data_IF_746097641521
#
_entry.id   IF_746097641521
#
_cell.length_a   1.000
_cell.length_b   1.000
_cell.length_c   1.000
_cell.angle_alpha   90.00
_cell.angle_beta   90.00
_cell.angle_gamma   90.00
#
_symmetry.space_group_name_H-M   'P 1'
#
loop_
_entity.id
_entity.type
_entity.pdbx_description
1 polymer ?
#
# COMPACT_ATOMS: atom_id res chain seq x y z
N UNK A 1 -20.36 7.21 -11.75
CA UNK A 1 -20.99 8.62 -12.45
C UNK A 1 -20.13 9.29 -12.03
N UNK A 2 -20.09 10.41 -12.82
CA UNK A 2 -18.83 11.79 -13.17
C UNK A 2 -19.57 12.47 -11.52
N UNK A 3 -18.12 12.52 -10.83
CA UNK A 3 -18.20 12.86 -9.59
C UNK A 3 -18.35 12.27 -8.29
N UNK A 4 -18.88 10.60 -8.75
CA UNK A 4 -19.28 9.58 -7.33
C UNK A 4 -18.39 8.57 -7.73
N UNK A 5 -18.04 8.08 -6.58
CA UNK A 5 -17.41 6.79 -6.18
C UNK A 5 -18.24 5.86 -5.30
N UNK A 6 -18.67 4.65 -5.85
CA UNK A 6 -19.03 3.54 -4.91
C UNK A 6 -18.43 2.09 -5.13
N UNK A 7 -18.69 1.51 -3.96
CA UNK A 7 -18.12 -0.05 -4.09
C UNK A 7 -18.97 -0.85 -2.76
N UNK A 8 -19.80 -2.28 -3.21
CA UNK A 8 -20.06 -2.91 -2.73
C UNK A 8 -19.28 -4.34 -2.82
N UNK A 9 -19.37 -4.85 -1.14
CA UNK A 9 -18.93 -6.23 -0.29
C UNK A 9 -19.92 -6.73 -0.08
N UNK A 10 -19.81 -8.28 -0.32
CA UNK A 10 -21.01 -9.17 0.05
C UNK A 10 -20.12 -10.36 0.42
N UNK A 11 -20.24 -10.50 1.90
CA UNK A 11 -19.67 -11.78 2.11
C UNK A 11 -21.02 -13.08 2.61
N UNK A 12 -21.36 -13.51 2.21
CA UNK A 12 -22.55 -14.21 2.17
C UNK A 12 -22.75 -15.30 3.46
N UNK A 13 -21.16 -15.77 3.31
CA UNK A 13 -20.99 -16.66 4.64
C UNK A 13 -20.92 -16.23 6.27
N UNK A 14 -20.77 -15.08 6.09
CA UNK A 14 -20.79 -14.68 7.39
C UNK A 14 -22.08 -13.32 7.80
N UNK A 15 -22.92 -13.89 6.36
CA UNK A 15 -24.22 -12.83 6.18
C UNK A 15 -23.55 -10.90 6.17
N UNK A 16 -22.35 -10.82 5.76
CA UNK A 16 -22.11 -9.15 5.96
C UNK A 16 -22.43 -8.62 4.44
N UNK A 17 -22.96 -6.74 4.24
CA UNK A 17 -23.05 -6.37 3.37
C UNK A 17 -22.47 -5.30 3.61
N UNK A 18 -21.51 -4.52 2.68
CA UNK A 18 -21.13 -3.37 2.96
C UNK A 18 -21.39 -3.06 1.50
N UNK A 19 -21.89 -1.62 1.77
CA UNK A 19 -21.70 -0.53 1.01
C UNK A 19 -20.96 0.77 0.81
N UNK A 20 -20.49 1.66 0.30
CA UNK A 20 -19.82 3.24 0.40
C UNK A 20 -20.16 3.39 -0.91
N UNK A 21 -20.77 4.47 -0.81
CA UNK A 21 -21.31 5.89 -1.76
C UNK A 21 -20.55 7.06 -1.16
N UNK A 22 -20.01 7.45 -1.98
CA UNK A 22 -18.99 8.79 -2.24
C UNK A 22 -19.35 10.11 -3.43
N UNK A 23 -19.83 11.40 -2.71
CA UNK A 23 -20.16 12.34 -3.79
C UNK A 23 -18.82 12.83 -3.90
N UNK A 24 -17.51 12.24 -4.72
CA UNK A 24 -16.51 12.40 -4.96
C UNK A 24 -16.23 11.31 -5.83
N UNK A 25 -15.48 11.62 -6.78
CA UNK A 25 -14.28 10.78 -8.11
C UNK A 25 -13.06 10.19 -7.40
N UNK A 26 -12.29 11.23 -6.65
CA UNK A 26 -11.08 11.27 -5.54
C UNK A 26 -11.26 10.03 -4.11
N UNK A 27 -13.06 9.42 -3.97
CA UNK A 27 -13.05 9.12 -2.52
C UNK A 27 -12.25 7.74 -3.46
N UNK A 28 -11.23 6.98 -2.18
CA UNK A 28 -11.25 5.75 -2.67
C UNK A 28 -12.49 4.55 -1.59
N UNK A 29 -13.19 4.51 -2.72
CA UNK A 29 -14.75 3.64 -2.04
C UNK A 29 -14.61 2.10 -1.87
N UNK A 30 -13.46 1.66 -2.52
CA UNK A 30 -13.05 0.20 -2.08
C UNK A 30 -12.16 -0.09 -1.21
N UNK A 31 -11.08 0.88 -0.91
CA UNK A 31 -10.36 0.68 0.64
C UNK A 31 -11.09 0.89 1.66
N UNK A 32 -12.11 1.26 1.56
CA UNK A 32 -12.70 1.63 3.11
C UNK A 32 -13.87 0.48 2.72
N UNK A 33 -14.09 0.31 2.00
CA UNK A 33 -15.23 -0.74 1.80
C UNK A 33 -14.79 -2.44 2.26
N UNK A 34 -13.56 -2.12 1.64
CA UNK A 34 -12.51 -4.21 2.14
C UNK A 34 -12.52 -3.65 3.73
N UNK A 35 -11.80 -2.54 4.21
CA UNK A 35 -11.57 -2.82 5.76
C UNK A 35 -12.75 -2.26 6.44
N UNK A 36 -14.05 -1.90 5.89
CA UNK A 36 -15.21 -1.99 7.05
C UNK A 36 -15.56 -3.20 6.75
N UNK A 37 -15.26 -4.56 5.87
CA UNK A 37 -16.27 -6.03 5.50
C UNK A 37 -14.94 -6.12 6.46
N UNK A 38 -13.67 -5.81 6.67
CA UNK A 38 -12.99 -7.18 7.77
C UNK A 38 -13.05 -6.71 9.01
N UNK A 39 -13.78 -5.43 9.47
CA UNK A 39 -13.69 -5.17 10.55
C UNK A 39 -14.89 -5.66 11.01
N UNK A 40 -16.28 -5.79 10.21
CA UNK A 40 -17.81 -6.70 10.28
C UNK A 40 -17.12 -7.84 10.62
N UNK A 41 -16.30 -8.72 9.90
CA UNK A 41 -16.34 -10.18 10.61
C UNK A 41 -15.07 -10.30 11.27
N UNK A 42 -14.44 -9.56 12.23
CA UNK A 42 -13.82 -9.64 12.91
C UNK A 42 -12.40 -9.50 12.78
N UNK A 43 -11.81 -9.25 11.60
CA UNK A 43 -10.46 -9.08 11.02
C UNK A 43 -9.69 -7.53 10.59
N UNK A 44 -9.90 -6.85 11.58
CA UNK A 44 -9.19 -5.67 10.91
C UNK A 44 -7.92 -5.88 9.90
N UNK A 45 -7.49 -5.19 9.14
CA UNK A 45 -6.54 -5.15 9.04
C UNK A 45 -6.01 -3.57 8.69
N UNK A 46 -5.13 -3.79 9.93
CA UNK A 46 -4.32 -2.93 10.58
C UNK A 46 -2.74 -3.51 10.33
N UNK A 47 -1.87 -2.78 9.98
CA UNK A 47 -0.34 -3.37 10.14
C UNK A 47 0.10 -3.05 11.14
N UNK A 48 0.95 -4.30 11.74
CA UNK A 48 1.52 -3.77 13.46
C UNK A 48 2.74 -3.26 12.71
N UNK A 49 3.51 -2.56 12.93
CA UNK A 49 4.60 -1.36 12.41
C UNK A 49 5.80 -2.41 13.55
N UNK A 50 6.58 -2.58 12.82
CA UNK A 50 8.25 -2.41 13.29
C UNK A 50 9.06 -1.43 12.80
N UNK A 51 9.94 -1.67 13.50
CA UNK A 51 11.45 -1.04 13.38
C UNK A 51 12.56 -1.63 13.10
N UNK A 52 12.83 -1.07 11.22
CA UNK A 52 13.71 -2.12 10.45
C UNK A 52 15.03 -1.67 11.11
N UNK A 53 15.68 -2.64 10.81
CA UNK A 53 17.91 -1.93 10.78
C UNK A 53 17.48 -0.35 9.60
N UNK A 54 18.62 0.08 10.04
CA UNK A 54 18.77 1.37 9.50
C UNK A 54 19.48 1.26 8.16
N UNK A 55 20.22 0.05 7.90
CA UNK A 55 20.94 -0.64 6.73
C UNK A 55 19.58 -0.97 6.20
N UNK A 56 18.37 -1.70 6.27
CA UNK A 56 17.29 -1.87 5.45
C UNK A 56 16.48 -0.64 5.00
N UNK A 57 16.63 0.31 6.03
CA UNK A 57 15.82 1.66 5.18
C UNK A 57 16.65 1.81 4.61
N UNK A 58 17.45 2.63 4.72
CA UNK A 58 18.97 2.49 3.25
C UNK A 58 18.58 1.99 1.82
N UNK A 59 18.80 0.64 2.42
CA UNK A 59 18.77 -0.44 1.04
C UNK A 59 17.08 0.04 0.38
N UNK A 60 15.95 0.37 1.21
CA UNK A 60 14.87 0.83 0.51
C UNK A 60 14.47 2.13 -0.19
N UNK A 61 15.16 2.57 0.41
CA UNK A 61 15.23 4.16 -0.44
C UNK A 61 16.11 4.59 -1.73
N UNK A 62 15.39 5.18 -2.39
CA UNK A 62 15.36 5.16 -4.11
C UNK A 62 14.13 5.13 -4.87
N UNK A 63 14.68 5.51 -6.45
CA UNK A 63 13.20 5.60 -7.20
C UNK A 63 13.16 4.11 -7.61
N UNK A 64 12.10 4.05 -8.10
CA UNK A 64 11.17 2.63 -8.60
C UNK A 64 10.30 3.20 -9.57
N UNK A 65 10.83 2.11 -10.94
CA UNK A 65 9.55 2.30 -11.75
C UNK A 65 8.86 0.84 -11.12
N UNK A 66 7.53 0.58 -11.25
CA UNK A 66 6.47 -0.58 -11.41
C UNK A 66 6.02 -1.08 -12.69
N UNK A 67 6.02 -2.38 -13.01
CA UNK A 67 5.20 -3.11 -14.29
C UNK A 67 4.01 -2.69 -14.70
N UNK A 68 3.22 -1.59 -13.93
CA UNK A 68 2.52 -0.88 -14.02
C UNK A 68 2.58 -0.01 -14.68
N UNK A 69 3.91 0.50 -14.67
CA UNK A 69 4.01 2.09 -15.16
C UNK A 69 4.06 3.38 -14.36
N UNK A 70 3.64 2.74 -13.16
CA UNK A 70 3.89 4.11 -12.31
C UNK A 70 5.31 4.02 -11.79
N UNK A 71 5.48 5.09 -11.20
CA UNK A 71 7.33 5.42 -10.60
C UNK A 71 6.66 6.23 -9.40
N UNK A 72 7.77 5.66 -8.69
CA UNK A 72 7.68 5.72 -7.09
C UNK A 72 9.10 6.36 -6.15
N UNK A 73 9.06 7.32 -5.64
CA UNK A 73 9.97 8.03 -4.96
C UNK A 73 9.76 7.59 -3.79
N UNK A 74 10.97 6.83 -3.32
CA UNK A 74 11.33 6.38 -1.80
C UNK A 74 12.35 7.40 -0.59
N UNK A 75 11.72 7.59 0.18
CA UNK A 75 12.80 8.69 0.77
C UNK A 75 13.08 8.48 2.33
N UNK A 76 14.02 8.35 2.92
CA UNK A 76 14.57 7.96 4.56
C UNK A 76 14.26 9.48 4.90
N UNK A 77 13.24 9.45 6.04
CA UNK A 77 13.65 11.23 7.13
C UNK A 77 13.59 10.63 8.23
N UNK A 78 14.35 10.79 9.23
CA UNK A 78 14.31 10.16 10.74
C UNK A 78 13.58 9.31 11.13
N UNK A 79 14.32 8.12 10.19
CA UNK A 79 14.01 6.84 10.25
C UNK A 79 12.47 6.29 10.12
N UNK A 80 12.04 7.53 9.43
CA UNK A 80 10.84 6.65 8.57
C UNK A 80 11.21 6.88 6.99
N UNK A 81 10.51 5.72 6.93
CA UNK A 81 10.63 5.73 5.03
C UNK A 81 8.88 6.43 4.42
N UNK A 82 8.97 7.32 3.46
CA UNK A 82 7.91 7.96 2.66
C UNK A 82 7.91 7.48 1.08
N UNK A 83 7.04 7.28 0.84
CA UNK A 83 6.69 7.04 -0.76
C UNK A 83 5.68 8.20 -1.35
N UNK A 84 6.22 8.23 -2.53
CA UNK A 84 5.61 9.66 -3.57
C UNK A 84 5.05 8.95 -4.88
N UNK A 85 4.08 9.17 -5.77
CA UNK A 85 4.16 9.13 -6.82
C UNK A 85 4.77 10.18 -7.46
N UNK A 86 4.90 11.04 -8.83
CA UNK A 86 5.33 11.50 -9.90
C UNK A 86 4.39 13.16 -9.24
N UNK A 87 2.65 12.45 -9.37
CA UNK A 87 1.89 13.89 -8.79
C UNK A 87 1.07 13.73 -7.71
N UNK A 88 1.46 11.97 -6.82
CA UNK A 88 0.67 11.90 -5.65
C UNK A 88 1.10 12.68 -4.35
N UNK A 89 0.36 12.38 -3.36
CA UNK A 89 0.19 13.08 -2.13
C UNK A 89 1.34 11.90 -1.52
N UNK A 90 2.48 12.03 -0.67
CA UNK A 90 3.48 11.68 -0.32
C UNK A 90 2.80 10.96 1.12
N UNK A 91 3.00 9.49 0.88
CA UNK A 91 2.16 8.59 2.29
C UNK A 91 3.65 7.98 3.03
N UNK A 92 3.37 8.01 4.29
CA UNK A 92 4.61 7.52 5.21
C UNK A 92 4.05 5.80 4.89
N UNK A 93 5.03 5.19 4.60
CA UNK A 93 5.44 3.50 4.66
C UNK A 93 5.46 2.71 5.76
N UNK A 94 4.29 1.58 6.38
CA UNK A 94 4.95 1.37 7.91
C UNK A 94 5.27 -0.25 7.73
N UNK A 95 6.43 -0.26 7.92
CA UNK A 95 7.10 -2.00 8.37
C UNK A 95 6.40 -2.85 8.69
N UNK A 96 6.31 -3.96 8.68
CA UNK A 96 5.50 -4.95 9.15
C UNK A 96 6.46 -6.07 9.02
N UNK A 97 6.67 -7.43 10.56
CA UNK A 97 7.48 -8.29 10.86
C UNK A 97 7.27 -9.30 9.18
N UNK A 98 7.11 -9.26 8.70
CA UNK A 98 6.53 -9.96 7.26
C UNK A 98 7.20 -9.48 5.98
N UNK A 99 7.58 -8.50 6.55
CA UNK A 99 8.48 -8.05 5.10
C UNK A 99 7.34 -6.99 4.07
N UNK A 100 6.23 -6.44 4.58
CA UNK A 100 5.60 -5.76 4.16
C UNK A 100 5.45 -4.18 4.51
N UNK A 101 5.68 -3.26 3.50
CA UNK A 101 5.61 -1.89 4.04
C UNK A 101 4.48 -1.04 3.20
N UNK A 102 3.31 -1.17 4.31
CA UNK A 102 1.72 -0.67 4.06
C UNK A 102 2.03 0.82 3.65
N UNK A 103 1.59 1.11 2.50
CA UNK A 103 0.87 2.80 2.46
C UNK A 103 0.06 3.22 3.54
N UNK A 104 0.70 4.23 4.68
CA UNK A 104 -0.13 4.99 5.28
C UNK A 104 -2.09 5.07 4.70
N UNK A 105 -2.76 4.23 5.30
CA UNK A 105 -4.48 4.70 5.51
C UNK A 105 -4.50 3.48 4.54
N UNK A 106 -3.69 2.79 3.66
CA UNK A 106 -4.50 1.92 2.60
C UNK A 106 -3.85 0.06 2.65
N UNK A 107 -4.45 -0.13 1.73
CA UNK A 107 -4.58 -1.96 1.77
C UNK A 107 -3.50 -2.65 1.50
N UNK A 108 -3.44 -1.77 0.24
CA UNK A 108 -1.64 -1.39 -0.77
C UNK A 108 -0.29 -2.01 0.02
N UNK A 109 0.27 -2.35 -0.46
CA UNK A 109 2.06 -2.54 0.10
C UNK A 109 3.08 -2.92 -1.04
N UNK A 110 4.10 -2.20 -0.05
CA UNK A 110 5.58 -2.72 -1.20
C UNK A 110 5.88 -4.15 -0.59
N UNK A 111 6.16 -5.33 -0.90
CA UNK A 111 6.59 -6.19 -0.42
C UNK A 111 8.34 -5.93 -0.61
N UNK A 112 8.40 -6.37 0.73
CA UNK A 112 10.62 -6.48 0.63
C UNK A 112 10.91 -7.70 0.16
N UNK A 113 11.71 -7.13 -1.12
CA UNK A 113 12.47 -8.66 -1.64
C UNK A 113 14.01 -8.84 -1.14
N UNK A 114 14.45 -9.38 -2.01
CA UNK A 114 16.77 -9.58 -1.44
C UNK A 114 17.01 -8.34 -1.17
N UNK A 115 18.06 -8.00 -0.58
CA UNK A 115 18.69 -7.03 -0.43
C UNK A 115 19.92 -7.39 -1.19
N UNK A 116 20.38 -6.64 -2.32
CA UNK A 116 21.96 -7.16 -2.44
C UNK A 116 22.38 -5.91 -2.77
N UNK A 117 24.20 -5.52 -2.69
CA UNK A 117 24.56 -4.55 -2.59
C UNK A 117 24.05 -3.34 -1.66
N UNK A 118 23.50 -3.80 -0.82
CA UNK A 118 22.69 -2.51 0.16
C UNK A 118 21.71 -2.03 -0.87
N UNK A 119 20.97 -2.59 -2.11
CA UNK A 119 20.05 -2.22 -2.65
C UNK A 119 19.02 -3.26 -2.98
N UNK A 120 17.87 -2.88 -1.73
CA UNK A 120 16.25 -3.77 -2.21
C UNK A 120 15.86 -3.79 -3.64
N UNK A 121 14.89 -5.20 -3.72
CA UNK A 121 13.94 -5.55 -4.60
C UNK A 121 12.71 -5.16 -4.06
N UNK A 122 11.94 -4.57 -4.71
CA UNK A 122 10.68 -4.19 -3.96
C UNK A 122 9.12 -4.65 -5.27
N UNK A 123 8.63 -4.75 -4.98
CA UNK A 123 7.22 -5.46 -5.33
C UNK A 123 6.16 -4.77 -5.10
N UNK A 124 5.20 -3.98 -5.98
CA UNK A 124 4.07 -3.19 -5.29
C UNK A 124 3.01 -4.34 -5.53
N UNK A 125 1.88 -4.59 -4.53
CA UNK A 125 1.17 -5.33 -4.55
C UNK A 125 -0.09 -4.59 -3.73
N UNK A 126 -0.91 -4.58 -4.95
CA UNK A 126 -2.30 -3.70 -5.07
C UNK A 126 -3.58 -4.68 -4.85
N UNK A 127 -3.99 -4.30 -3.94
CA UNK A 127 -5.43 -5.45 -3.48
C UNK A 127 -6.09 -5.69 -4.29
N UNK A 128 -6.77 -7.11 -5.31
CA UNK A 128 -7.48 -6.55 -6.41
C UNK A 128 -7.32 -6.03 -7.64
N UNK A 129 -6.19 -5.44 -7.81
CA UNK A 129 -5.21 -4.97 -8.93
C UNK A 129 -4.43 -6.06 -9.36
N UNK A 130 -3.47 -6.76 -8.47
CA UNK A 130 -2.33 -7.45 -8.89
C UNK A 130 -1.08 -6.73 -8.45
N UNK A 131 0.43 -7.65 -8.78
CA UNK A 131 1.63 -7.42 -7.95
C UNK A 131 2.47 -7.32 -9.44
N UNK A 132 2.96 -6.09 -9.17
CA UNK A 132 4.27 -5.30 -10.06
C UNK A 132 5.22 -5.58 -9.56
N UNK A 133 6.41 -5.83 -10.14
CA UNK A 133 7.35 -5.87 -10.38
C UNK A 133 8.95 -4.29 -10.18
N UNK A 134 9.47 -4.02 -9.15
CA UNK A 134 9.53 -2.57 -9.25
C UNK A 134 11.23 -2.82 -9.77
N UNK A 135 11.64 -1.73 -10.51
CA UNK A 135 12.67 -1.97 -11.33
C UNK A 135 13.58 -0.52 -10.44
N UNK A 136 14.87 -0.49 -9.85
CA UNK A 136 15.02 0.13 -9.07
C UNK A 136 16.14 1.14 -10.54
N UNK A 137 15.59 2.45 -10.45
CA UNK A 137 16.27 3.35 -11.23
C UNK A 137 17.53 3.74 -10.53
N UNK A 138 18.48 4.39 -12.01
CA UNK A 138 19.85 5.08 -11.14
C UNK A 138 20.00 5.80 -10.50
#
# INVERSE_FOLDING_TARGET
IEGFSSYIIRIPSQQVYVAVLANSSYFDSYTLAVKLAAIAINQPIEPTSVTLPQSTLEAIAGNFSFDDGTERRITLENGALFCQTKDGARQQLIPTADGKLYLEDEISYLMLGPIRQGKAELTLEIRGFGSFQGKRLP
#
